data_IF_445178328427
#
_entry.id   IF_445178328427
#
_cell.length_a   1.000
_cell.length_b   1.000
_cell.length_c   1.000
_cell.angle_alpha   90.00
_cell.angle_beta   90.00
_cell.angle_gamma   90.00
#
_symmetry.space_group_name_H-M   'P 1'
#
loop_
_entity.id
_entity.type
_entity.pdbx_description
1 polymer ?
#
# COMPACT_ATOMS: atom_id res chain seq x y z
N UNK A 1 24.85 15.06 6.67
CA UNK A 1 25.08 13.44 6.04
C UNK A 1 23.42 12.65 6.11
N UNK A 2 23.18 11.78 5.08
CA UNK A 2 21.79 11.74 5.29
C UNK A 2 21.64 10.62 5.12
N UNK A 3 21.02 9.40 5.79
CA UNK A 3 20.76 8.12 6.06
C UNK A 3 19.70 7.55 5.80
N UNK A 4 19.02 6.10 4.99
CA UNK A 4 18.18 6.11 4.73
C UNK A 4 17.54 4.80 5.63
N UNK A 5 16.21 5.50 6.23
CA UNK A 5 15.72 4.54 7.14
C UNK A 5 15.30 2.85 6.08
N UNK A 6 15.22 1.95 6.39
CA UNK A 6 14.65 0.66 5.63
C UNK A 6 13.60 0.15 6.84
N UNK A 7 12.57 -0.41 6.19
CA UNK A 7 11.64 -1.39 6.57
C UNK A 7 11.79 -2.18 8.19
N UNK A 8 11.21 -1.86 9.18
CA UNK A 8 11.33 -2.29 10.02
C UNK A 8 12.08 -1.35 11.07
N UNK A 9 13.34 -0.68 10.91
CA UNK A 9 13.90 0.17 11.50
C UNK A 9 13.51 1.83 11.84
N UNK A 10 14.23 1.45 13.30
CA UNK A 10 14.05 2.82 13.90
C UNK A 10 15.01 3.04 14.15
N UNK A 11 16.09 4.68 13.27
CA UNK A 11 16.81 5.52 13.68
C UNK A 11 16.49 6.51 14.71
N UNK A 12 17.50 6.78 15.55
CA UNK A 12 17.62 8.49 15.76
C UNK A 12 18.92 9.10 16.08
N UNK A 13 19.06 10.31 15.65
CA UNK A 13 20.24 11.18 15.21
C UNK A 13 20.93 12.27 15.65
N UNK A 14 21.47 12.88 16.38
CA UNK A 14 21.70 14.35 16.22
C UNK A 14 21.53 15.04 14.47
N UNK A 15 20.16 15.73 14.67
CA UNK A 15 20.00 16.79 13.39
C UNK A 15 20.81 17.65 12.56
N UNK A 16 21.62 18.05 13.84
CA UNK A 16 23.51 18.50 13.20
C UNK A 16 24.30 18.04 12.41
N UNK A 17 24.29 17.00 12.31
CA UNK A 17 25.85 16.04 11.78
C UNK A 17 24.50 15.01 10.77
N UNK A 18 23.13 14.44 11.17
CA UNK A 18 22.53 13.58 10.04
C UNK A 18 21.26 14.01 10.28
N UNK A 19 20.74 13.80 8.68
CA UNK A 19 19.09 13.60 8.09
C UNK A 19 18.61 12.51 7.98
N UNK A 20 17.08 11.78 8.49
CA UNK A 20 17.13 10.81 8.45
C UNK A 20 15.73 10.76 7.12
N UNK A 21 15.59 9.76 6.24
CA UNK A 21 15.01 9.53 5.60
C UNK A 21 14.43 8.75 4.63
N UNK A 22 13.06 8.28 4.23
CA UNK A 22 12.00 7.14 3.81
C UNK A 22 11.68 7.46 2.84
N UNK A 23 11.12 6.42 2.11
CA UNK A 23 10.18 6.30 1.13
C UNK A 23 9.37 4.96 0.37
N UNK A 24 8.57 4.99 -0.50
CA UNK A 24 8.43 3.69 -0.60
C UNK A 24 7.12 2.95 0.12
N UNK A 25 6.22 4.11 0.67
CA UNK A 25 5.31 3.73 1.65
C UNK A 25 3.58 3.41 1.32
N UNK A 26 4.27 2.31 0.30
CA UNK A 26 2.80 1.71 0.14
C UNK A 26 2.86 0.85 1.39
N UNK A 27 1.32 0.41 1.81
CA UNK A 27 0.88 0.10 2.53
C UNK A 27 1.37 0.47 3.87
N UNK A 28 2.84 1.17 3.93
CA UNK A 28 4.05 1.28 5.19
C UNK A 28 3.15 2.33 5.33
N UNK A 29 3.84 3.02 6.92
CA UNK A 29 4.11 4.17 7.82
C UNK A 29 5.18 4.76 7.82
N UNK A 30 5.88 5.72 7.48
CA UNK A 30 7.10 6.83 8.16
C UNK A 30 6.74 6.92 9.38
N UNK A 31 7.10 7.24 10.55
CA UNK A 31 6.90 8.06 11.75
C UNK A 31 8.49 8.84 12.13
N UNK A 32 7.82 10.12 11.60
CA UNK A 32 9.05 11.41 11.71
C UNK A 32 8.60 11.72 13.30
N UNK A 33 10.09 12.08 13.87
CA UNK A 33 9.94 12.75 15.59
C UNK A 33 10.71 13.70 15.53
N UNK A 34 10.61 14.65 16.18
CA UNK A 34 11.81 15.67 16.25
C UNK A 34 11.32 15.95 18.06
N UNK A 35 12.49 15.54 18.65
CA UNK A 35 12.36 16.61 19.84
C UNK A 35 13.49 17.46 19.96
N UNK A 36 13.71 18.04 21.24
CA UNK A 36 15.01 18.79 21.60
C UNK A 36 16.14 18.56 20.46
N UNK A 37 17.00 17.99 21.22
CA UNK A 37 18.32 17.65 20.47
C UNK A 37 18.37 16.38 19.57
N UNK A 38 17.43 15.82 19.24
CA UNK A 38 17.29 14.64 18.68
C UNK A 38 16.08 14.49 17.19
N UNK A 39 16.57 13.70 16.51
CA UNK A 39 15.18 13.64 15.34
C UNK A 39 15.32 12.14 15.33
N UNK A 40 14.18 11.06 15.11
CA UNK A 40 14.05 9.59 15.48
C UNK A 40 12.94 9.99 13.81
N UNK A 41 13.66 8.46 12.94
CA UNK A 41 12.80 8.27 11.63
C UNK A 41 12.74 6.57 11.66
N UNK A 42 11.35 5.75 11.64
CA UNK A 42 10.99 4.65 11.55
C UNK A 42 9.89 4.57 10.40
N UNK A 43 10.32 3.10 9.41
CA UNK A 43 9.82 3.01 8.46
C UNK A 43 8.63 1.48 9.01
N UNK A 44 7.39 1.44 9.57
CA UNK A 44 6.58 0.66 9.87
C UNK A 44 5.89 -0.05 9.12
N UNK A 45 6.64 -1.17 8.90
CA UNK A 45 5.83 -2.19 7.80
C UNK A 45 4.43 -2.41 7.92
N UNK A 46 3.24 -3.11 7.19
CA UNK A 46 2.17 -3.56 6.93
C UNK A 46 1.91 -4.50 8.03
N UNK A 47 2.41 -5.42 8.51
CA UNK A 47 2.51 -6.63 9.25
C UNK A 47 1.90 -6.32 10.61
N UNK A 48 2.52 -4.98 10.97
CA UNK A 48 2.29 -4.21 12.06
C UNK A 48 0.56 -3.75 12.22
N UNK A 49 -0.19 -4.12 11.12
CA UNK A 49 -1.51 -4.20 11.22
C UNK A 49 -1.78 -5.29 11.67
N UNK A 50 -1.67 -6.30 12.00
CA UNK A 50 -1.74 -7.71 12.64
C UNK A 50 -1.93 -7.86 14.05
N UNK A 51 -2.80 -7.94 14.77
CA UNK A 51 -3.55 -7.64 16.05
C UNK A 51 -2.10 -8.80 16.91
N UNK A 52 -2.05 -10.15 16.31
CA UNK A 52 -0.92 -10.98 16.88
C UNK A 52 0.17 -10.43 17.09
N UNK A 53 0.52 -9.40 15.95
CA UNK A 53 1.67 -9.27 16.09
C UNK A 53 2.27 -7.92 16.28
N UNK A 54 0.91 -6.97 16.96
CA UNK A 54 1.63 -5.77 17.28
C UNK A 54 1.89 -5.91 18.84
N UNK A 55 1.63 -6.50 19.82
CA UNK A 55 2.12 -6.56 20.81
C UNK A 55 3.58 -6.79 21.29
N UNK A 56 4.43 -7.28 20.39
CA UNK A 56 5.89 -7.40 20.70
C UNK A 56 6.61 -6.30 19.98
N UNK A 57 5.85 -5.92 18.40
CA UNK A 57 6.05 -4.99 18.01
C UNK A 57 5.87 -3.76 18.83
N UNK A 58 4.86 -3.12 19.40
CA UNK A 58 4.63 -2.24 20.44
C UNK A 58 5.93 -2.47 21.44
N UNK A 59 5.85 -3.55 22.25
CA UNK A 59 7.49 -3.61 22.78
C UNK A 59 8.55 -3.15 22.36
N UNK A 60 8.82 -2.99 21.32
CA UNK A 60 10.27 -2.79 20.72
C UNK A 60 10.08 -0.82 20.46
N UNK A 61 8.71 -0.62 20.00
CA UNK A 61 8.80 0.99 19.63
C UNK A 61 8.83 1.56 21.39
N UNK A 62 8.50 0.73 22.04
CA UNK A 62 8.89 1.64 23.83
C UNK A 62 10.07 1.50 24.17
N UNK A 63 11.08 0.17 23.63
CA UNK A 63 12.25 -0.07 23.90
C UNK A 63 13.17 1.38 22.99
N UNK A 64 12.98 1.35 21.97
CA UNK A 64 13.38 2.23 20.82
C UNK A 64 12.98 3.75 21.43
N UNK A 65 11.86 4.33 21.73
CA UNK A 65 11.38 5.55 22.47
C UNK A 65 12.40 6.33 23.75
N UNK A 66 12.04 5.16 24.55
CA UNK A 66 13.15 4.97 25.60
C UNK A 66 14.56 5.37 25.40
N UNK A 67 14.79 4.82 24.88
CA UNK A 67 16.68 4.53 24.10
C UNK A 67 16.64 5.82 24.04
N UNK A 68 16.64 6.38 22.72
CA UNK A 68 16.47 7.74 21.66
C UNK A 68 16.27 9.39 22.64
N UNK A 69 16.12 9.13 23.70
CA UNK A 69 15.76 10.39 24.44
C UNK A 69 15.63 11.56 23.99
N UNK A 70 14.53 11.33 23.04
CA UNK A 70 13.62 12.64 22.23
C UNK A 70 13.68 13.97 22.89
N UNK A 71 13.14 13.39 24.56
CA UNK A 71 12.89 14.36 25.38
C UNK A 71 11.90 13.99 26.03
N UNK A 72 11.24 15.34 26.84
CA UNK A 72 9.91 14.87 26.99
C UNK A 72 8.35 15.13 26.01
N UNK A 73 7.24 14.43 26.52
CA UNK A 73 6.55 14.06 25.52
C UNK A 73 6.17 15.39 24.67
N UNK A 74 5.64 16.22 25.68
CA UNK A 74 4.96 17.83 25.53
C UNK A 74 5.64 18.18 24.36
N UNK A 75 7.11 17.86 24.60
CA UNK A 75 8.57 18.71 23.40
C UNK A 75 8.60 17.71 22.43
N UNK A 76 8.05 16.43 22.08
CA UNK A 76 8.36 15.49 21.22
C UNK A 76 7.30 16.35 20.17
N UNK A 77 7.55 16.11 18.72
CA UNK A 77 6.56 16.42 17.54
C UNK A 77 6.27 14.82 16.67
N UNK A 78 5.29 14.29 16.33
CA UNK A 78 5.44 13.36 15.43
C UNK A 78 4.54 13.81 14.29
N UNK A 79 4.91 13.47 13.09
CA UNK A 79 4.59 13.12 11.91
C UNK A 79 4.40 11.73 11.48
N UNK A 80 3.03 11.21 11.19
CA UNK A 80 3.05 10.09 10.32
C UNK A 80 2.46 10.57 9.01
N UNK A 81 3.19 9.94 7.87
CA UNK A 81 3.13 9.95 6.56
C UNK A 81 3.16 8.59 6.15
N UNK A 82 2.12 8.57 5.05
CA UNK A 82 1.84 7.56 4.32
C UNK A 82 1.41 7.64 3.03
N UNK A 83 1.60 6.94 1.49
CA UNK A 83 1.32 7.10 0.48
C UNK A 83 -0.51 6.76 0.21
N UNK A 84 -0.65 5.96 1.10
CA UNK A 84 -2.39 5.36 0.71
C UNK A 84 -3.29 5.24 1.50
N UNK A 85 -4.25 5.21 1.58
CA UNK A 85 -5.40 5.05 2.50
C UNK A 85 -6.12 3.69 3.32
N UNK A 86 -4.57 2.14 2.33
CA UNK A 86 -4.83 1.37 3.12
C UNK A 86 -3.85 1.23 4.16
N UNK A 87 -2.92 1.86 4.46
CA UNK A 87 -2.32 2.58 6.16
C UNK A 87 -3.09 3.37 7.60
N UNK A 88 -4.88 3.24 6.90
CA UNK A 88 -5.03 3.94 7.48
C UNK A 88 -4.85 3.32 9.18
N UNK A 89 -5.18 1.69 9.65
CA UNK A 89 -5.48 1.18 10.41
C UNK A 89 -4.17 1.46 11.15
N UNK A 90 -3.17 1.23 10.19
CA UNK A 90 -1.57 1.24 11.08
C UNK A 90 -1.44 2.68 11.53
N UNK A 91 -2.22 4.23 10.84
CA UNK A 91 -1.79 5.20 11.45
C UNK A 91 -2.52 5.44 12.84
N UNK A 92 -4.09 4.65 12.87
CA UNK A 92 -4.84 5.24 13.96
C UNK A 92 -3.98 4.27 15.24
N UNK A 93 -3.51 3.39 14.98
CA UNK A 93 -2.68 2.47 15.71
C UNK A 93 -1.66 2.58 17.11
N UNK A 94 -0.77 3.56 15.41
CA UNK A 94 0.32 4.53 16.10
C UNK A 94 0.38 5.64 16.45
N UNK A 95 -0.94 5.91 16.55
CA UNK A 95 -1.51 7.43 16.80
C UNK A 95 -1.96 7.21 18.69
N UNK A 96 -2.63 6.28 18.26
CA UNK A 96 -3.14 5.30 20.02
C UNK A 96 -2.04 4.97 20.52
N UNK A 97 -1.08 4.46 20.22
CA UNK A 97 0.42 4.70 20.62
C UNK A 97 1.05 5.29 21.26
N UNK A 98 1.38 6.39 20.48
CA UNK A 98 1.57 7.88 20.73
C UNK A 98 1.29 9.23 21.63
N UNK A 99 -0.32 8.72 21.51
CA UNK A 99 -1.21 9.26 22.71
C UNK A 99 -1.11 9.14 23.77
N UNK A 100 -0.98 7.47 23.95
CA UNK A 100 -1.13 6.86 25.60
C UNK A 100 0.43 7.50 26.09
N UNK A 101 1.38 8.24 25.54
CA UNK A 101 2.97 8.41 25.92
C UNK A 101 2.67 9.81 26.37
N UNK A 102 1.09 10.72 25.61
CA UNK A 102 1.19 12.37 25.82
C UNK A 102 2.01 12.91 24.42
N UNK A 103 2.10 12.00 23.62
CA UNK A 103 2.79 12.48 22.14
C UNK A 103 2.20 12.88 21.17
N UNK A 104 1.70 14.04 20.66
CA UNK A 104 0.71 14.85 20.02
C UNK A 104 1.30 14.12 18.27
N UNK A 105 0.58 13.87 17.61
CA UNK A 105 0.55 13.08 16.28
C UNK A 105 -0.50 14.34 15.17
N UNK A 106 0.31 14.32 13.89
CA UNK A 106 -0.60 14.82 12.65
C UNK A 106 -0.18 13.45 12.20
N UNK A 107 -1.05 13.06 10.51
CA UNK A 107 -1.35 12.68 9.49
C UNK A 107 -0.81 13.45 8.23
N UNK A 108 -0.41 13.09 7.61
CA UNK A 108 0.24 13.74 6.04
C UNK A 108 0.42 12.37 5.04
N UNK A 109 -0.27 12.85 4.16
CA UNK A 109 -0.34 11.87 2.72
C UNK A 109 1.23 11.78 2.06
N UNK A 110 2.26 11.06 1.89
CA UNK A 110 3.21 11.15 0.63
C UNK A 110 3.77 10.12 0.62
N UNK A 111 4.96 9.83 -0.51
CA UNK A 111 5.60 8.78 -0.60
C UNK A 111 6.67 8.51 0.30
N UNK A 112 6.96 9.71 0.53
CA UNK A 112 8.69 9.37 1.45
C UNK A 112 8.25 10.98 2.77
N UNK A 113 9.58 10.90 3.55
CA UNK A 113 9.43 11.80 4.51
C UNK A 113 10.84 12.20 4.87
N UNK A 114 11.35 12.99 5.42
CA UNK A 114 13.03 13.32 5.62
C UNK A 114 12.66 14.09 7.00
N UNK A 115 13.24 13.63 8.01
CA UNK A 115 13.43 14.21 9.30
C UNK A 115 14.95 15.21 9.31
N UNK A 116 14.44 16.34 9.41
CA UNK A 116 16.22 17.38 9.35
C UNK A 116 16.10 18.71 10.19
N UNK A 117 17.28 18.86 10.61
CA UNK A 117 17.18 20.40 10.80
C UNK A 117 17.26 21.61 10.03
N UNK A 118 16.41 22.52 10.39
CA UNK A 118 16.33 23.63 9.55
C UNK A 118 16.72 24.63 10.46
N UNK A 119 16.90 25.32 10.14
CA UNK A 119 18.01 26.48 11.23
C UNK A 119 18.46 26.16 12.24
N UNK A 120 17.67 25.94 13.68
CA UNK A 120 17.29 25.97 14.89
C UNK A 120 16.76 25.01 15.49
N UNK A 121 15.53 24.53 14.61
CA UNK A 121 14.51 23.63 14.83
C UNK A 121 14.31 22.24 13.76
N UNK A 122 14.45 21.01 14.58
CA UNK A 122 14.02 19.98 13.93
C UNK A 122 12.74 19.78 13.05
N UNK A 123 12.78 19.11 11.52
CA UNK A 123 11.39 19.41 11.16
C UNK A 123 11.18 17.72 10.21
N UNK A 124 10.13 17.79 10.60
CA UNK A 124 9.42 16.36 9.09
C UNK A 124 9.16 17.26 8.19
N UNK A 125 9.69 17.01 6.49
CA UNK A 125 9.61 17.33 5.05
C UNK A 125 8.76 16.17 4.68
N UNK A 126 7.97 16.67 3.83
CA UNK A 126 7.27 15.67 3.31
C UNK A 126 7.92 15.62 1.54
N UNK A 127 8.48 14.65 1.08
CA UNK A 127 9.18 13.78 -0.40
C UNK A 127 8.55 14.85 -1.23
N UNK A 128 7.37 15.20 -1.41
CA UNK A 128 7.06 15.98 -2.41
C UNK A 128 7.36 17.70 -2.66
N UNK A 129 7.48 18.23 -1.09
CA UNK A 129 7.94 18.86 -0.80
C UNK A 129 9.63 19.89 0.00
N UNK A 130 10.23 18.30 -0.61
CA UNK A 130 11.79 18.64 -0.50
C UNK A 130 12.25 18.79 -1.68
N UNK A 131 12.52 20.37 -1.76
CA UNK A 131 14.09 20.78 -3.00
C UNK A 131 14.39 19.84 -3.50
N UNK A 132 14.86 18.82 -2.64
CA UNK A 132 16.38 17.46 -2.95
C UNK A 132 15.68 15.89 -3.22
N UNK A 133 14.38 15.87 -4.01
CA UNK A 133 13.80 15.05 -4.48
C UNK A 133 14.78 13.81 -5.08
N UNK A 134 15.64 14.51 -5.77
CA UNK A 134 16.80 13.30 -6.34
C UNK A 134 17.19 12.54 -5.29
N UNK A 135 17.37 13.29 -3.54
CA UNK A 135 18.12 12.61 -2.71
C UNK A 135 17.77 11.23 -2.19
N UNK A 136 16.48 11.10 -2.45
CA UNK A 136 15.71 9.80 -2.32
C UNK A 136 16.01 8.51 -3.51
N UNK A 137 16.56 8.46 -4.41
CA UNK A 137 17.31 7.78 -5.39
C UNK A 137 18.63 7.53 -5.25
N UNK A 138 19.39 8.81 -4.86
CA UNK A 138 20.58 8.70 -4.82
C UNK A 138 21.22 9.59 -3.67
N UNK A 139 22.42 9.64 -2.73
CA UNK A 139 22.97 10.53 -2.32
C UNK A 139 22.77 10.40 -0.62
N UNK A 140 22.04 9.06 -0.26
CA UNK A 140 22.10 8.46 1.29
C UNK A 140 22.98 7.54 0.96
N UNK A 141 23.28 7.80 2.57
CA UNK A 141 23.91 6.30 3.06
C UNK A 141 22.84 5.39 4.01
N UNK A 142 23.48 4.26 4.01
CA UNK A 142 22.17 2.97 5.03
C UNK A 142 22.80 2.46 5.91
N UNK A 143 22.35 1.79 6.86
CA UNK A 143 22.78 1.46 8.36
C UNK A 143 23.64 -0.25 7.94
N UNK A 144 24.01 -0.29 6.91
CA UNK A 144 25.12 -1.69 6.45
C UNK A 144 26.04 -0.73 5.94
N UNK A 145 26.30 0.75 5.45
CA UNK A 145 27.46 1.08 4.40
C UNK A 145 28.52 1.96 5.57
N UNK A 146 28.38 2.06 6.70
CA UNK A 146 29.97 2.08 7.76
C UNK A 146 29.35 1.94 9.15
N UNK A 147 30.26 2.69 10.22
CA UNK A 147 29.77 2.84 11.42
C UNK A 147 29.30 4.53 11.04
N UNK A 148 27.93 4.29 11.00
CA UNK A 148 27.02 5.91 10.96
C UNK A 148 26.60 6.15 12.73
N UNK A 149 26.97 7.52 12.86
CA UNK A 149 26.59 8.08 13.71
C UNK A 149 25.03 8.41 14.37
N UNK A 150 24.51 7.05 14.34
CA UNK A 150 22.88 6.85 14.41
C UNK A 150 22.59 5.93 15.19
N UNK A 151 21.61 6.00 16.56
CA UNK A 151 21.11 4.82 17.27
C UNK A 151 20.65 4.03 16.61
N UNK A 152 20.48 2.93 15.82
CA UNK A 152 19.56 2.08 15.54
C UNK A 152 19.02 1.07 16.31
N UNK A 153 17.55 0.59 16.07
CA UNK A 153 16.53 -0.40 16.96
C UNK A 153 16.35 -1.38 15.73
N UNK A 154 15.90 -2.37 15.86
CA UNK A 154 15.53 -3.52 15.13
C UNK A 154 13.86 -3.18 15.79
N UNK A 155 12.65 -3.09 15.20
CA UNK A 155 11.59 -3.18 15.32
C UNK A 155 10.46 -4.60 15.33
N UNK A 156 11.09 -5.77 14.11
CA UNK A 156 10.72 -6.95 13.81
C UNK A 156 11.71 -7.67 13.52
N UNK A 157 11.88 -9.14 13.55
CA UNK A 157 12.94 -9.79 12.91
C UNK A 157 13.07 -9.41 10.73
N UNK A 158 11.88 -8.82 10.83
CA UNK A 158 11.69 -8.35 8.95
C UNK A 158 12.84 -7.16 9.21
N UNK A 159 13.59 -6.55 10.25
CA UNK A 159 14.02 -5.13 10.13
C UNK A 159 15.30 -5.41 9.67
N UNK A 160 15.24 -4.94 8.38
CA UNK A 160 16.61 -4.54 7.42
C UNK A 160 16.95 -3.08 7.42
N UNK A 161 17.99 -2.86 7.04
CA UNK A 161 18.73 -1.65 6.26
C UNK A 161 18.26 -1.27 4.92
N UNK A 162 17.85 -0.21 4.57
CA UNK A 162 17.54 0.39 3.08
C UNK A 162 18.84 -0.39 2.28
N UNK A 163 17.66 -1.05 1.08
CA UNK A 163 18.48 -1.76 0.38
C UNK A 163 19.07 -0.52 -0.69
N UNK A 164 20.22 -0.58 -1.61
CA UNK A 164 20.77 0.53 -2.81
C UNK A 164 20.35 -0.54 -3.61
N UNK A 165 19.33 -1.78 -3.94
CA UNK A 165 19.41 -2.63 -4.59
C UNK A 165 18.80 -1.90 -5.79
N UNK A 166 17.92 -1.00 -5.50
CA UNK A 166 17.55 -0.07 -6.33
C UNK A 166 17.96 1.34 -7.55
N UNK A 167 19.35 0.83 -7.22
CA UNK A 167 19.77 1.81 -7.79
C UNK A 167 20.91 0.54 -9.26
N UNK A 168 20.90 -0.34 -9.30
CA UNK A 168 21.45 -1.05 -10.40
C UNK A 168 19.85 -1.34 -11.40
N UNK A 169 19.41 -0.55 -12.65
CA UNK A 169 18.43 -0.97 -12.81
C UNK A 169 18.09 -2.85 -13.53
N UNK A 170 18.68 -3.37 -13.39
CA UNK A 170 18.76 -4.87 -13.89
C UNK A 170 19.01 -5.34 -12.74
N UNK A 171 18.59 -5.41 -11.21
CA UNK A 171 18.62 -6.46 -10.40
C UNK A 171 17.35 -6.43 -9.61
N UNK A 172 16.92 -7.60 -10.05
CA UNK A 172 14.75 -7.84 -9.91
C UNK A 172 14.92 -7.78 -8.21
N UNK A 173 14.28 -6.71 -7.51
CA UNK A 173 13.29 -6.30 -6.12
C UNK A 173 12.45 -7.66 -6.20
N UNK A 174 13.06 -8.38 -5.15
CA UNK A 174 11.72 -9.03 -4.73
C UNK A 174 10.39 -7.99 -4.05
N UNK A 175 10.25 -7.28 -4.79
CA UNK A 175 9.06 -6.73 -4.53
C UNK A 175 7.63 -7.63 -4.38
N UNK A 176 7.20 -8.16 -3.28
CA UNK A 176 6.01 -8.35 -3.69
C UNK A 176 5.25 -8.20 -4.85
N UNK A 177 5.16 -8.02 -5.45
CA UNK A 177 4.38 -7.54 -6.94
C UNK A 177 2.74 -7.69 -5.92
N UNK A 178 2.33 -6.82 -5.88
CA UNK A 178 0.80 -6.31 -5.67
C UNK A 178 0.18 -7.83 -6.59
N UNK A 179 -0.65 -8.52 -5.56
CA UNK A 179 -1.10 -9.56 -6.39
C UNK A 179 -2.65 -8.78 -7.56
N UNK A 180 -2.21 -8.69 -8.28
CA UNK A 180 -3.69 -7.53 -9.03
C UNK A 180 -4.59 -8.34 -9.16
N UNK A 181 -6.01 -7.88 -9.37
CA UNK A 181 -7.00 -8.59 -9.67
C UNK A 181 -6.93 -9.15 -11.25
N UNK A 182 -5.77 -8.81 -11.86
CA UNK A 182 -5.86 -9.56 -12.97
C UNK A 182 -4.81 -11.06 -12.63
N UNK A 183 -4.41 -11.15 -11.86
CA UNK A 183 -4.27 -12.81 -11.54
C UNK A 183 -4.49 -13.95 -10.93
N UNK A 184 -4.69 -14.72 -11.35
CA UNK A 184 -5.51 -15.65 -10.76
C UNK A 184 -5.32 -16.64 -9.35
N UNK A 185 -4.52 -15.88 -8.61
CA UNK A 185 -4.48 -16.04 -7.13
C UNK A 185 -5.02 -15.24 -6.32
N UNK A 186 -5.42 -14.25 -7.01
CA UNK A 186 -6.11 -13.07 -6.37
C UNK A 186 -7.83 -13.30 -5.62
N UNK A 187 -7.91 -13.35 -4.31
CA UNK A 187 -9.39 -13.72 -4.07
C UNK A 187 -10.50 -13.62 -4.93
N UNK A 188 -10.43 -11.87 -5.25
CA UNK A 188 -10.96 -11.48 -6.39
C UNK A 188 -11.53 -11.69 -8.04
N UNK A 189 -10.54 -12.58 -8.09
CA UNK A 189 -10.00 -12.28 -9.69
C UNK A 189 -10.73 -12.88 -10.39
N UNK A 190 -11.96 -14.37 -10.06
CA UNK A 190 -13.21 -15.14 -10.38
C UNK A 190 -14.03 -13.78 -10.77
N UNK A 191 -14.58 -12.99 -9.67
CA UNK A 191 -15.68 -11.35 -9.81
C UNK A 191 -15.07 -10.68 -11.18
N UNK A 192 -13.50 -10.51 -10.94
CA UNK A 192 -13.00 -9.17 -11.57
C UNK A 192 -13.32 -9.94 -13.65
N UNK A 193 -12.74 -11.41 -13.29
CA UNK A 193 -12.76 -11.81 -14.87
C UNK A 193 -14.40 -11.71 -15.10
N UNK A 194 -15.31 -12.13 -14.52
CA UNK A 194 -16.78 -12.68 -14.86
C UNK A 194 -17.47 -10.79 -15.38
N UNK A 195 -16.53 -9.81 -14.74
CA UNK A 195 -17.03 -8.60 -15.37
C UNK A 195 -16.31 -7.86 -16.24
N UNK A 196 -14.50 -8.58 -16.35
CA UNK A 196 -14.24 -7.71 -17.52
C UNK A 196 -14.42 -8.48 -18.53
N UNK A 197 -15.02 -9.63 -18.81
CA UNK A 197 -15.84 -10.19 -19.56
C UNK A 197 -17.30 -9.64 -20.02
N UNK A 198 -18.06 -9.06 -19.40
CA UNK A 198 -19.66 -8.23 -19.77
C UNK A 198 -18.85 -6.98 -20.18
N UNK A 199 -17.81 -6.21 -19.85
CA UNK A 199 -17.52 -5.06 -20.57
C UNK A 199 -17.52 -4.69 -21.84
N UNK A 200 -17.45 -5.94 -22.39
CA UNK A 200 -17.09 -5.33 -24.21
C UNK A 200 -18.72 -5.22 -24.52
N UNK A 201 -19.78 -5.46 -23.76
CA UNK A 201 -21.05 -4.67 -23.74
C UNK A 201 -21.16 -3.20 -23.88
N UNK A 202 -20.27 -2.48 -22.97
CA UNK A 202 -20.64 -1.57 -22.88
C UNK A 202 -19.98 -0.65 -24.18
N UNK A 203 -20.46 0.71 -23.87
CA UNK A 203 -20.16 1.71 -25.06
C UNK A 203 -18.44 2.35 -24.92
N UNK A 204 -17.80 1.80 -26.06
CA UNK A 204 -16.55 2.55 -26.05
C UNK A 204 -16.54 4.50 -25.66
N UNK A 205 -17.46 4.84 -26.23
CA UNK A 205 -17.69 6.36 -26.36
C UNK A 205 -17.52 7.27 -24.75
N UNK A 206 -17.40 5.91 -23.67
CA UNK A 206 -17.41 6.52 -22.26
C UNK A 206 -15.97 6.49 -21.48
N UNK A 207 -14.98 6.08 -22.39
CA UNK A 207 -13.87 5.38 -21.98
C UNK A 207 -12.25 5.87 -22.66
N UNK A 208 -12.22 7.04 -23.31
CA UNK A 208 -11.83 7.94 -24.47
C UNK A 208 -9.92 8.09 -24.52
N UNK A 209 -9.78 7.74 -22.95
CA UNK A 209 -8.67 8.19 -22.85
C UNK A 209 -7.34 7.01 -21.97
N UNK A 210 -7.60 5.68 -22.01
CA UNK A 210 -6.75 5.19 -21.51
C UNK A 210 -6.83 3.28 -22.21
N UNK A 211 -5.49 3.37 -23.24
CA UNK A 211 -5.94 1.56 -23.38
C UNK A 211 -6.01 0.64 -22.96
N UNK A 212 -5.81 1.13 -21.75
CA UNK A 212 -6.34 -0.18 -20.51
C UNK A 212 -7.65 0.18 -19.62
N UNK A 213 -8.86 1.08 -20.13
CA UNK A 213 -9.52 1.37 -19.19
C UNK A 213 -10.93 0.34 -19.60
N UNK A 214 -11.01 -0.82 -20.16
CA UNK A 214 -11.39 -2.17 -19.46
C UNK A 214 -10.96 -2.96 -17.74
N UNK A 215 -9.76 -2.95 -17.93
CA UNK A 215 -9.37 -3.44 -16.20
C UNK A 215 -9.61 -2.48 -15.78
N UNK A 216 -8.89 -1.03 -15.83
CA UNK A 216 -9.49 -0.14 -14.86
C UNK A 216 -11.09 -0.20 -14.26
N UNK A 217 -12.23 0.02 -15.29
CA UNK A 217 -13.59 -0.07 -14.85
C UNK A 217 -13.77 -1.70 -14.10
N UNK A 218 -13.37 -2.14 -14.93
CA UNK A 218 -13.44 -3.99 -14.23
C UNK A 218 -13.47 -3.68 -12.55
N UNK A 219 -11.74 -3.39 -12.53
CA UNK A 219 -11.75 -3.10 -11.46
C UNK A 219 -12.37 -2.59 -10.44
N UNK A 220 -12.76 -1.08 -10.64
CA UNK A 220 -13.90 -0.23 -9.85
C UNK A 220 -15.18 -1.17 -9.52
N UNK A 221 -15.75 -1.59 -10.32
CA UNK A 221 -16.72 -2.71 -10.07
C UNK A 221 -16.84 -3.32 -9.42
N UNK A 222 -15.82 -4.36 -9.45
CA UNK A 222 -15.43 -5.40 -8.53
C UNK A 222 -15.47 -4.87 -7.29
N UNK A 223 -14.87 -3.99 -7.15
CA UNK A 223 -14.95 -3.02 -5.71
C UNK A 223 -16.62 -3.28 -5.20
N UNK A 224 -17.36 -2.53 -6.13
CA UNK A 224 -19.02 -2.39 -5.52
C UNK A 224 -19.18 -3.25 -5.61
N UNK A 225 -19.38 -4.43 -6.30
CA UNK A 225 -19.94 -5.78 -5.91
C UNK A 225 -19.46 -6.47 -4.73
N UNK A 226 -17.91 -6.47 -4.06
CA UNK A 226 -18.04 -6.90 -2.98
C UNK A 226 -18.25 -6.06 -1.64
N UNK A 227 -18.78 -4.49 -2.01
CA UNK A 227 -18.99 -4.33 -1.00
C UNK A 227 -20.83 -4.31 -1.02
N UNK A 228 -20.91 -4.87 -2.19
CA UNK A 228 -22.47 -5.37 -2.33
C UNK A 228 -23.07 -6.77 -1.86
N UNK A 229 -21.55 -7.17 -1.47
CA UNK A 229 -21.91 -8.89 -1.21
C UNK A 229 -21.68 -9.73 -2.47
N UNK A 230 -21.65 -9.35 -3.53
CA UNK A 230 -21.64 -10.13 -4.28
C UNK A 230 -20.35 -10.72 -4.85
N UNK A 231 -20.17 -11.72 -4.74
CA UNK A 231 -18.88 -12.83 -4.68
C UNK A 231 -18.21 -13.55 -6.00
N UNK A 232 -19.62 -14.54 -6.53
CA UNK A 232 -19.19 -15.48 -7.64
C UNK A 232 -19.27 -14.74 -9.19
N UNK A 233 -19.90 -13.99 -9.30
CA UNK A 233 -19.48 -13.26 -11.06
C UNK A 233 -20.92 -12.22 -11.03
N UNK A 234 -20.97 -11.93 -12.10
CA UNK A 234 -22.05 -10.76 -12.46
C UNK A 234 -22.67 -11.59 -13.97
N UNK A 235 -23.64 -11.06 -14.31
CA UNK A 235 -24.70 -12.17 -15.43
C UNK A 235 -24.10 -11.05 -16.71
N UNK A 236 -24.67 -9.29 -16.43
CA UNK A 236 -24.52 -9.07 -16.95
C UNK A 236 -23.96 -7.67 -16.68
N UNK A 237 -23.90 -6.47 -17.71
CA UNK A 237 -23.57 -4.77 -17.54
C UNK A 237 -24.38 -4.22 -18.23
N UNK A 238 -25.23 -3.22 -17.54
CA UNK A 238 -25.72 -2.43 -18.46
C UNK A 238 -25.63 -0.80 -17.84
N UNK A 239 -26.16 0.23 -19.08
CA UNK A 239 -26.18 1.57 -18.78
C UNK A 239 -26.88 2.30 -18.00
N UNK A 240 -26.90 2.91 -16.92
CA UNK A 240 -27.90 3.76 -16.85
C UNK A 240 -28.45 4.88 -18.02
N UNK A 241 -29.97 4.88 -17.94
CA UNK A 241 -30.96 5.56 -18.90
C UNK A 241 -30.59 7.19 -19.22
N UNK A 242 -30.49 7.95 -18.20
CA UNK A 242 -30.00 9.20 -17.88
C UNK A 242 -29.05 10.34 -17.74
N UNK A 243 -27.89 9.33 -17.25
CA UNK A 243 -26.03 9.93 -16.43
C UNK A 243 -25.15 9.14 -17.47
N UNK A 244 -24.37 9.84 -18.42
CA UNK A 244 -23.12 9.24 -18.92
C UNK A 244 -22.51 8.38 -18.62
N UNK A 245 -22.59 8.42 -17.56
CA UNK A 245 -21.55 7.59 -16.78
C UNK A 245 -22.08 6.53 -15.56
N UNK A 246 -23.06 5.83 -16.00
CA UNK A 246 -23.09 5.31 -15.34
C UNK A 246 -23.09 3.51 -15.38
N UNK A 247 -22.79 2.71 -14.76
CA UNK A 247 -22.82 1.27 -15.15
C UNK A 247 -23.22 0.36 -14.04
N UNK A 248 -23.93 -0.65 -14.35
CA UNK A 248 -24.74 -1.23 -13.67
C UNK A 248 -24.64 -2.71 -13.90
N UNK A 249 -24.26 -3.46 -12.69
CA UNK A 249 -24.19 -4.73 -12.76
C UNK A 249 -25.14 -5.67 -12.32
N UNK A 250 -26.01 -6.84 -13.19
CA UNK A 250 -26.87 -7.69 -12.97
C UNK A 250 -26.48 -8.81 -12.55
N UNK A 251 -26.60 -9.26 -11.21
CA UNK A 251 -26.26 -10.38 -11.29
C UNK A 251 -27.13 -11.64 -11.27
N UNK A 252 -26.81 -12.87 -11.47
CA UNK A 252 -27.80 -14.01 -11.92
C UNK A 252 -28.18 -14.84 -10.86
N UNK A 253 -29.67 -15.46 -10.95
CA UNK A 253 -30.16 -16.88 -9.76
C UNK A 253 -31.51 -15.89 -9.42
N UNK A 254 -31.72 -14.66 -8.88
CA UNK A 254 -33.05 -14.23 -8.04
C UNK A 254 -33.71 -14.08 -9.40
N UNK A 255 -34.79 -14.77 -9.73
CA UNK A 255 -36.38 -14.04 -10.26
C UNK A 255 -36.68 -13.32 -8.68
N UNK A 256 -36.69 -12.04 -8.25
CA UNK A 256 -37.41 -11.23 -7.78
C UNK A 256 -36.52 -10.22 -7.17
N UNK A 257 -35.06 -9.51 -7.30
CA UNK A 257 -34.29 -9.17 -6.55
C UNK A 257 -33.30 -7.80 -7.66
N UNK A 258 -33.91 -6.89 -8.21
CA UNK A 258 -33.26 -5.54 -8.94
C UNK A 258 -32.12 -4.79 -7.48
N UNK A 259 -30.77 -5.49 -7.35
CA UNK A 259 -29.94 -5.13 -6.56
C UNK A 259 -29.34 -3.90 -7.82
N UNK A 260 -29.77 -2.56 -7.81
CA UNK A 260 -28.94 -1.51 -9.16
C UNK A 260 -27.71 -1.14 -8.04
N UNK A 261 -26.41 -1.52 -8.52
CA UNK A 261 -25.59 -1.56 -8.23
C UNK A 261 -25.18 -0.31 -9.06
N UNK A 262 -24.90 1.02 -9.17
CA UNK A 262 -24.04 1.73 -9.78
C UNK A 262 -23.11 2.14 -8.96
N UNK A 263 -22.13 2.06 -10.30
CA UNK A 263 -20.99 2.47 -10.08
C UNK A 263 -20.64 4.00 -10.94
N UNK A 264 -20.68 5.33 -10.66
CA UNK A 264 -20.23 6.09 -11.52
C UNK A 264 -18.20 6.44 -11.85
N UNK A 265 -18.57 6.19 -13.20
CA UNK A 265 -17.05 6.33 -13.74
C UNK A 265 -16.56 7.42 -13.40
N UNK A 266 -15.39 7.65 -13.28
CA UNK A 266 -14.82 8.65 -12.99
C UNK A 266 -13.38 8.88 -13.92
N UNK A 267 -12.70 9.85 -14.40
CA UNK A 267 -11.63 10.00 -14.89
C UNK A 267 -10.76 9.15 -13.98
N UNK A 268 -10.19 7.87 -14.41
CA UNK A 268 -9.24 6.58 -13.66
C UNK A 268 -7.50 7.07 -14.54
N UNK A 269 -6.88 7.06 -13.71
CA UNK A 269 -5.60 7.59 -13.92
C UNK A 269 -4.86 5.50 -13.96
N UNK A 270 -3.39 6.19 -14.38
CA UNK A 270 -3.17 4.56 -14.48
C UNK A 270 -2.21 3.82 -13.16
N UNK A 271 -2.37 4.95 -11.88
CA UNK A 271 -2.41 3.70 -11.13
C UNK A 271 -3.34 3.43 -10.37
N UNK A 272 -4.64 3.28 -10.98
CA UNK A 272 -5.62 2.93 -10.08
C UNK A 272 -5.91 1.23 -10.04
N UNK A 273 -5.40 0.63 -10.74
CA UNK A 273 -5.42 -1.40 -10.55
C UNK A 273 -4.87 -1.64 -9.51
N UNK A 274 -3.93 -1.37 -8.93
CA UNK A 274 -3.00 -1.47 -7.90
C UNK A 274 -3.84 -1.15 -6.96
N UNK A 275 -4.39 -0.07 -6.45
CA UNK A 275 -5.28 0.07 -5.55
C UNK A 275 -6.35 -0.16 -5.14
N UNK A 276 -7.03 -0.26 -6.30
CA UNK A 276 -8.40 -1.75 -6.41
C UNK A 276 -7.72 -2.90 -6.57
N UNK A 277 -7.09 -3.82 -6.70
CA UNK A 277 -6.75 -4.61 -6.27
C UNK A 277 -6.81 -4.87 -4.56
N UNK A 278 -5.85 -3.88 -4.30
CA UNK A 278 -5.20 -4.21 -2.60
C UNK A 278 -7.47 -3.80 -1.93
N UNK A 279 -7.80 -2.76 -2.21
CA UNK A 279 -9.03 -2.66 -1.92
C UNK A 279 -10.10 -3.81 -2.19
N UNK A 280 -9.98 -4.64 -3.23
CA UNK A 280 -10.74 -5.73 -3.22
C UNK A 280 -10.24 -6.70 -2.41
N UNK A 281 -8.88 -6.83 -2.11
CA UNK A 281 -8.16 -7.98 -1.54
C UNK A 281 -8.97 -7.87 -0.01
N UNK A 282 -8.80 -6.60 0.75
CA UNK A 282 -9.39 -6.23 2.03
C UNK A 282 -10.82 -6.92 1.78
N UNK A 283 -11.33 -5.94 1.01
CA UNK A 283 -13.35 -6.60 0.79
C UNK A 283 -12.91 -8.35 0.92
N UNK A 284 -12.49 -9.18 0.46
CA UNK A 284 -12.60 -10.07 0.28
C UNK A 284 -12.06 -11.01 1.35
N UNK A 285 -10.88 -10.52 2.21
CA UNK A 285 -10.95 -11.27 3.49
C UNK A 285 -12.06 -11.09 4.51
N UNK A 286 -12.59 -9.29 4.38
CA UNK A 286 -13.58 -9.20 5.28
C UNK A 286 -14.70 -10.23 4.66
N UNK A 287 -15.28 -10.77 3.83
CA UNK A 287 -15.80 -11.61 3.43
C UNK A 287 -15.34 -13.17 3.13
N UNK A 288 -14.67 -13.42 3.52
CA UNK A 288 -13.77 -15.21 3.95
C UNK A 288 -13.81 -15.50 2.66
N UNK A 289 -13.70 -14.80 1.38
CA UNK A 289 -12.88 -15.40 0.55
C UNK A 289 -11.64 -16.01 -0.01
N UNK A 290 -11.40 -17.10 -0.36
CA UNK A 290 -9.64 -17.13 -0.46
C UNK A 290 -9.46 -17.76 -1.89
N UNK A 291 -8.39 -17.42 -2.42
CA UNK A 291 -7.87 -17.58 -3.36
C UNK A 291 -8.31 -18.72 -4.26
N UNK A 292 -8.30 -18.06 -5.55
CA UNK A 292 -9.05 -19.48 -6.38
C UNK A 292 -7.51 -19.79 -7.06
N UNK A 293 -7.40 -21.13 -7.07
CA UNK A 293 -6.44 -22.33 -7.14
C UNK A 293 -6.19 -22.10 -8.70
N UNK A 294 -5.13 -22.20 -8.90
CA UNK A 294 -4.94 -21.60 -10.71
C UNK A 294 -5.08 -22.98 -11.26
N UNK A 295 -5.76 -22.63 -12.29
CA UNK A 295 -6.94 -24.08 -13.31
C UNK A 295 -5.28 -24.29 -14.27
N UNK A 296 -4.89 -25.60 -14.06
CA UNK A 296 -4.22 -26.66 -14.46
C UNK A 296 -4.59 -26.42 -15.53
N UNK A 297 -4.08 -26.27 -16.91
CA UNK A 297 -4.59 -26.44 -18.27
C UNK A 297 -4.50 -27.79 -18.43
N UNK A 298 -5.11 -28.57 -18.07
CA UNK A 298 -5.27 -29.79 -18.55
C UNK A 298 -4.95 -29.97 -19.92
N UNK A 299 -3.90 -30.16 -20.41
CA UNK A 299 -2.86 -30.36 -21.56
C UNK A 299 -3.96 -31.65 -22.20
N UNK A 300 -4.75 -31.07 -23.43
CA UNK A 300 -5.12 -32.20 -24.43
C UNK A 300 -4.33 -33.04 -24.69
N UNK A 301 -3.64 -34.36 -24.68
CA UNK A 301 -3.34 -34.65 -25.88
C UNK A 301 -3.89 -35.49 -26.57
N UNK A 302 -3.77 -34.78 -27.67
CA UNK A 302 -4.00 -34.71 -29.24
C UNK A 302 -2.98 -36.02 -29.30
N UNK A 303 -3.42 -37.12 -29.55
CA UNK A 303 -2.76 -38.44 -30.50
C UNK A 303 -2.79 -40.16 -30.03
N UNK A 304 -3.14 -40.49 -31.27
CA UNK A 304 -3.41 -40.08 -31.95
C UNK A 304 -4.12 -41.34 -33.14
N UNK A 305 -4.90 -41.32 -34.16
CA UNK A 305 -5.23 -42.67 -35.11
C UNK A 305 -4.33 -43.39 -35.58
N UNK A 306 -4.68 -44.70 -35.37
CA UNK A 306 -3.98 -46.07 -35.79
C UNK A 306 -5.43 -46.80 -36.14
N UNK A 307 -5.66 -47.17 -37.78
CA UNK A 307 -5.92 -48.11 -38.09
C UNK A 307 -5.45 -48.85 -38.78
N UNK A 308 -5.58 -49.98 -38.82
CA UNK A 308 -5.63 -51.23 -39.68
C UNK A 308 -4.44 -51.91 -39.37
N UNK A 309 -4.60 -53.58 -38.53
CA UNK A 309 -5.10 -54.67 -39.06
C UNK A 309 -5.86 -55.70 -38.60
#
# INVERSE_FOLDING_TARGET
MRIKVGLDEWLAADPKQTDLITDGLLGCVAVGLTGKDRIGLTHVYDEAKDEALWPSYQEKLDEALQAFRLGEPKDIRAVLVYSDPTSGLLCDRIEDWLSQRGIHSERRMDDGCRVCAVKQDAVVRDKSADQQSSDYSYGYRTTIEDALPVERFALSAKAGAATKALQDPDTPVPVAKPILLTDASHPAHRLFASVLGQIDGLAPSMFTKSPYWKNEVAAALTVKCLDAGIRDGVEKLAYGKDDTDTVFALVGGQEGARHDLCANVFELGEDYLPVASELARVKSSELGMQPGLPVEHAQTQQGGQTKGM
#
